data_IF_802643555959
#
_entry.id   IF_802643555959
#
_cell.length_a   1.000
_cell.length_b   1.000
_cell.length_c   1.000
_cell.angle_alpha   90.00
_cell.angle_beta   90.00
_cell.angle_gamma   90.00
#
_symmetry.space_group_name_H-M   'P 1'
#
loop_
_entity.id
_entity.type
_entity.pdbx_description
1 polymer ?
#
# COMPACT_ATOMS: atom_id res chain seq x y z
N UNK A 1 -15.36 7.03 30.57
CA UNK A 1 -14.20 5.96 29.87
C UNK A 1 -13.45 6.25 29.28
N UNK A 2 -12.62 6.65 29.92
CA UNK A 2 -11.16 6.50 29.45
C UNK A 2 -9.88 6.02 30.59
N UNK A 3 -9.59 4.75 30.87
CA UNK A 3 -9.33 4.03 31.98
C UNK A 3 -7.81 4.49 31.53
N UNK A 4 -6.86 5.27 30.64
CA UNK A 4 -5.57 4.79 30.24
C UNK A 4 -4.56 4.00 29.86
N UNK A 5 -5.94 3.18 29.43
CA UNK A 5 -5.09 2.03 28.38
C UNK A 5 -4.75 2.60 27.20
N UNK A 6 -3.03 1.31 26.75
CA UNK A 6 -2.96 1.58 25.43
C UNK A 6 -4.19 1.19 24.32
N UNK A 7 -4.24 1.99 23.27
CA UNK A 7 -4.89 1.87 21.93
C UNK A 7 -4.07 1.01 21.07
N UNK A 8 -4.83 -0.63 21.01
CA UNK A 8 -4.35 -1.08 19.72
C UNK A 8 -4.52 -1.12 18.08
N UNK A 9 -3.67 -1.26 17.14
CA UNK A 9 -3.47 -1.31 15.54
C UNK A 9 -3.32 -2.20 15.18
N UNK A 10 -3.75 -2.71 13.71
CA UNK A 10 -3.50 -3.90 12.81
C UNK A 10 -2.29 -3.53 12.23
N UNK A 11 -1.44 -4.61 12.42
CA UNK A 11 0.01 -4.90 10.77
C UNK A 11 -0.57 -5.40 10.24
N UNK A 12 -0.33 -4.91 8.84
CA UNK A 12 -0.19 -5.93 7.31
C UNK A 12 0.74 -6.33 7.10
N UNK A 13 0.71 -7.87 7.44
CA UNK A 13 1.21 -9.41 7.22
C UNK A 13 1.23 -9.76 5.88
N UNK A 14 0.10 -8.82 4.87
CA UNK A 14 0.05 -9.76 3.15
C UNK A 14 0.93 -8.43 2.92
N UNK A 15 1.72 -8.73 1.82
CA UNK A 15 2.18 -7.66 1.10
C UNK A 15 2.05 -8.25 -0.35
N UNK A 16 1.03 -7.63 -1.21
CA UNK A 16 0.58 -7.79 -2.28
C UNK A 16 0.58 -6.90 -2.77
N UNK A 17 0.45 -6.36 -4.32
CA UNK A 17 -0.37 -4.67 -4.67
C UNK A 17 -1.31 -4.72 -4.71
N UNK A 18 -2.44 -3.74 -4.23
CA UNK A 18 -3.77 -3.38 -4.25
C UNK A 18 -3.89 -2.80 -5.96
N UNK A 19 -5.00 -3.77 -7.04
CA UNK A 19 -5.15 -3.08 -7.93
C UNK A 19 -6.02 -1.52 -8.05
N UNK A 20 -5.31 -0.69 -9.03
CA UNK A 20 -5.60 0.91 -8.61
C UNK A 20 -6.68 0.83 -9.30
N UNK A 21 -7.51 0.18 -10.70
CA UNK A 21 -8.49 0.28 -12.02
C UNK A 21 -9.36 0.99 -11.76
N UNK A 22 -9.92 -0.28 -10.07
CA UNK A 22 -11.46 0.21 -9.78
C UNK A 22 -11.26 1.44 -8.51
N UNK A 23 -9.96 1.67 -8.35
CA UNK A 23 -10.24 3.32 -7.30
C UNK A 23 -10.79 4.31 -7.96
N UNK A 24 -12.27 4.27 -7.19
CA UNK A 24 -12.17 6.15 -7.72
C UNK A 24 -11.61 6.96 -6.78
N UNK A 25 -10.30 7.87 -7.46
CA UNK A 25 -9.57 8.39 -6.67
C UNK A 25 -10.11 9.73 -5.61
N UNK A 26 -11.46 10.27 -6.66
CA UNK A 26 -12.07 11.30 -6.05
C UNK A 26 -12.56 11.29 -4.91
N UNK A 27 -13.01 9.77 -4.35
CA UNK A 27 -13.72 9.58 -3.41
C UNK A 27 -12.76 9.49 -2.04
N UNK A 28 -11.37 8.92 -2.48
CA UNK A 28 -10.37 9.06 -0.96
C UNK A 28 -9.84 10.44 -0.89
N UNK A 29 -9.67 10.52 0.54
CA UNK A 29 -9.50 11.69 1.62
C UNK A 29 -7.64 11.71 1.12
N UNK A 30 -7.16 12.45 0.84
CA UNK A 30 -5.62 12.79 0.77
C UNK A 30 -5.14 11.80 2.08
N UNK A 31 -5.20 11.31 3.22
CA UNK A 31 -4.83 10.35 4.03
C UNK A 31 -5.01 8.67 3.29
N UNK A 32 -6.46 8.33 2.63
CA UNK A 32 -6.62 7.32 2.24
C UNK A 32 -5.70 7.02 0.93
N UNK A 33 -5.26 8.16 0.48
CA UNK A 33 -4.64 8.14 -0.93
C UNK A 33 -3.14 7.93 -0.38
N UNK A 34 -2.85 9.12 0.79
CA UNK A 34 -1.14 8.46 1.03
C UNK A 34 -1.12 7.26 1.72
N UNK A 35 -1.93 6.64 2.36
CA UNK A 35 -1.68 5.29 2.88
C UNK A 35 -2.00 4.27 1.86
N UNK A 36 -2.44 4.33 0.81
CA UNK A 36 -1.94 3.44 -0.16
C UNK A 36 -0.70 3.63 -0.89
N UNK A 37 -0.50 4.72 -1.16
CA UNK A 37 0.76 5.32 -2.09
C UNK A 37 2.14 4.35 -0.89
N UNK A 38 1.84 4.88 0.71
CA UNK A 38 3.00 4.46 1.04
C UNK A 38 2.71 3.06 1.50
N UNK A 39 1.91 2.06 1.32
CA UNK A 39 2.02 0.62 1.40
C UNK A 39 1.88 -0.01 0.34
N UNK A 40 1.87 0.43 -0.81
CA UNK A 40 2.26 0.22 -2.00
C UNK A 40 4.22 0.02 -2.31
N UNK A 41 4.35 1.53 -1.59
CA UNK A 41 5.91 1.86 -1.18
C UNK A 41 6.58 0.69 -0.65
N UNK A 42 6.12 0.27 0.52
CA UNK A 42 6.66 -1.35 1.24
C UNK A 42 6.31 -2.72 0.77
N UNK A 43 5.37 -2.50 -0.20
CA UNK A 43 5.31 -3.34 -1.23
C UNK A 43 5.88 -3.77 -2.38
N UNK A 44 6.69 -2.52 -2.78
CA UNK A 44 7.62 -2.76 -3.88
C UNK A 44 9.17 -2.78 -3.23
N UNK A 45 9.38 -2.17 -1.79
CA UNK A 45 10.76 -2.18 -1.25
C UNK A 45 11.29 -3.77 -0.68
N UNK A 46 9.97 -4.42 -0.25
CA UNK A 46 9.90 -5.87 0.47
C UNK A 46 9.98 -6.89 -0.95
N UNK A 47 9.23 -6.66 -1.64
CA UNK A 47 9.04 -8.06 -2.70
C UNK A 47 9.96 -8.24 -4.02
N UNK A 48 9.91 -6.58 -4.34
CA UNK A 48 10.80 -5.91 -5.65
C UNK A 48 12.58 -7.33 -5.88
N UNK A 49 13.51 -7.29 -4.22
CA UNK A 49 14.34 -8.16 -4.27
C UNK A 49 14.56 -9.73 -4.50
N UNK A 50 12.99 -9.81 -4.87
CA UNK A 50 12.58 -11.42 -4.82
C UNK A 50 12.39 -11.88 -5.72
N UNK A 51 12.10 -10.73 -6.84
CA UNK A 51 11.44 -10.91 -8.16
C UNK A 51 12.72 -10.91 -9.12
N UNK A 52 12.51 -11.48 -10.82
CA UNK A 52 13.12 -11.13 -12.14
C UNK A 52 12.52 -10.10 -12.27
N UNK A 53 13.41 -9.50 -13.19
CA UNK A 53 13.33 -8.50 -13.87
C UNK A 53 12.18 -7.58 -14.73
N UNK A 54 11.16 -8.67 -15.02
CA UNK A 54 10.26 -8.56 -16.11
C UNK A 54 9.28 -8.56 -15.27
N UNK A 55 9.00 -9.24 -13.68
CA UNK A 55 8.02 -9.58 -12.92
C UNK A 55 8.01 -7.56 -12.10
N UNK A 56 9.33 -7.20 -11.49
CA UNK A 56 9.71 -6.55 -11.14
C UNK A 56 9.37 -4.77 -11.37
N UNK A 57 9.37 -5.42 -13.02
CA UNK A 57 8.95 -3.58 -13.97
C UNK A 57 7.61 -4.13 -14.11
N UNK A 58 6.90 -4.99 -13.69
CA UNK A 58 5.20 -4.84 -13.75
C UNK A 58 4.79 -4.49 -12.29
N UNK A 59 5.81 -5.05 -11.24
CA UNK A 59 4.84 -4.80 -9.50
C UNK A 59 5.82 -3.17 -9.46
N UNK A 60 6.95 -2.91 -10.00
CA UNK A 60 6.40 -0.98 -10.24
C UNK A 60 5.20 -0.48 -10.81
N UNK A 61 4.47 -0.88 -12.02
CA UNK A 61 3.88 -0.08 -12.31
C UNK A 61 2.81 -0.23 -12.04
N UNK A 62 2.23 -1.43 -11.11
CA UNK A 62 1.24 -2.04 -10.40
C UNK A 62 1.00 -1.27 -9.39
N UNK A 63 2.42 -0.31 -8.68
CA UNK A 63 1.98 -0.14 -7.12
C UNK A 63 2.06 1.56 -7.38
N UNK A 64 2.47 2.12 -8.84
CA UNK A 64 2.68 3.74 -9.18
C UNK A 64 1.66 4.57 -7.90
N UNK A 65 2.06 5.48 -7.64
CA UNK A 65 1.30 6.66 -6.47
C UNK A 65 -0.04 6.83 -7.55
N UNK A 66 -1.19 7.14 -6.46
CA UNK A 66 -2.58 7.44 -6.76
C UNK A 66 -2.39 8.97 -7.55
N UNK A 67 -1.37 9.97 -7.12
CA UNK A 67 -1.60 11.12 -7.20
C UNK A 67 -2.71 12.01 -6.94
#
# INVERSE_FOLDING_TARGET
GDDGRPFLGFETLTLVSIDRTLVDVDQLTQEERGWLDAYHARVRDEIAPLLDETTCRWLESATRPLS
#
